data_IF_166790623710
#
_entry.id   IF_166790623710
#
_cell.length_a   1.000
_cell.length_b   1.000
_cell.length_c   1.000
_cell.angle_alpha   90.00
_cell.angle_beta   90.00
_cell.angle_gamma   90.00
#
_symmetry.space_group_name_H-M   'P 1'
#
loop_
_entity.id
_entity.type
_entity.pdbx_description
1 polymer ?
#
# COMPACT_ATOMS: atom_id res chain seq x y z
N UNK A 1 -23.39 -0.48 15.46
CA UNK A 1 -23.26 -1.28 13.94
C UNK A 1 -23.66 -2.42 13.79
N UNK A 2 -24.00 -2.75 12.86
CA UNK A 2 -25.04 -4.00 12.57
C UNK A 2 -24.23 -4.76 11.32
N UNK A 3 -23.27 -5.59 11.72
CA UNK A 3 -22.91 -6.55 10.83
C UNK A 3 -23.47 -6.83 9.52
N UNK A 4 -24.72 -7.56 9.57
CA UNK A 4 -25.82 -7.95 8.85
C UNK A 4 -25.95 -7.04 7.79
N UNK A 5 -26.32 -5.87 8.22
CA UNK A 5 -26.38 -4.81 7.26
C UNK A 5 -25.38 -4.24 6.30
N UNK A 6 -24.50 -4.45 6.65
CA UNK A 6 -23.09 -3.96 5.91
C UNK A 6 -22.79 -5.05 4.65
N UNK A 7 -23.32 -6.22 5.12
CA UNK A 7 -23.04 -7.02 3.85
C UNK A 7 -24.26 -7.30 2.69
N UNK A 8 -24.53 -6.17 2.68
CA UNK A 8 -25.58 -6.02 1.89
C UNK A 8 -24.99 -4.60 0.74
N UNK A 9 -24.35 -3.85 0.90
CA UNK A 9 -23.54 -2.43 1.13
C UNK A 9 -22.44 -2.91 -0.76
N UNK A 10 -23.25 -2.54 -2.05
CA UNK A 10 -22.44 -2.50 -3.06
C UNK A 10 -21.45 -1.58 -2.53
N UNK A 11 -19.87 -1.72 -1.99
CA UNK A 11 -19.06 -0.38 -1.69
C UNK A 11 -18.39 0.11 -2.77
N UNK A 12 -18.49 -0.86 -4.50
CA UNK A 12 -17.85 -0.43 -5.03
C UNK A 12 -18.79 0.50 -5.32
N UNK A 13 -19.99 0.41 -6.31
CA UNK A 13 -21.47 1.53 -6.79
C UNK A 13 -21.07 2.26 -5.73
N UNK A 14 -21.55 2.74 -4.33
CA UNK A 14 -20.82 3.96 -3.12
C UNK A 14 -20.18 4.70 -3.58
N UNK A 15 -18.90 4.03 -3.49
CA UNK A 15 -17.55 4.94 -3.39
C UNK A 15 -17.48 5.61 -5.03
N UNK A 16 -17.75 4.77 -6.02
CA UNK A 16 -17.61 5.42 -7.26
C UNK A 16 -18.52 6.84 -7.41
N UNK A 17 -19.78 6.95 -7.19
CA UNK A 17 -21.20 7.14 -6.59
C UNK A 17 -20.96 8.37 -5.66
N UNK A 18 -20.31 8.70 -4.62
CA UNK A 18 -20.14 9.66 -4.12
C UNK A 18 -18.60 10.40 -4.48
N UNK A 19 -17.59 9.42 -4.14
CA UNK A 19 -16.48 10.42 -4.42
C UNK A 19 -16.02 10.27 -6.02
N UNK A 20 -16.02 9.21 -6.70
CA UNK A 20 -14.99 9.07 -7.86
C UNK A 20 -15.71 9.86 -8.97
N UNK A 21 -17.06 9.27 -9.49
CA UNK A 21 -18.13 9.67 -10.30
C UNK A 21 -17.49 9.41 -11.64
N UNK A 22 -16.68 8.33 -11.60
CA UNK A 22 -16.17 7.74 -13.40
C UNK A 22 -17.77 6.75 -13.79
N UNK A 23 -17.74 6.89 -15.38
CA UNK A 23 -18.69 6.11 -16.26
C UNK A 23 -18.25 4.19 -15.71
N UNK A 24 -17.18 3.95 -15.20
CA UNK A 24 -17.33 2.11 -15.33
C UNK A 24 -16.84 1.79 -13.63
N UNK A 25 -16.81 2.64 -12.47
CA UNK A 25 -15.97 2.54 -11.59
C UNK A 25 -15.08 1.28 -11.33
N UNK A 26 -14.32 1.36 -12.37
CA UNK A 26 -12.85 0.35 -12.39
C UNK A 26 -11.89 0.97 -11.14
N UNK A 27 -12.22 1.93 -10.74
CA UNK A 27 -11.11 2.80 -9.94
C UNK A 27 -11.52 2.27 -8.42
N UNK A 28 -12.91 2.52 -8.60
CA UNK A 28 -13.17 1.96 -7.10
C UNK A 28 -13.53 0.70 -6.66
N UNK A 29 -13.47 -0.07 -7.90
CA UNK A 29 -13.15 -1.76 -7.82
C UNK A 29 -11.54 -2.36 -7.04
N UNK A 30 -10.83 -1.37 -7.55
CA UNK A 30 -9.35 -1.57 -7.90
C UNK A 30 -9.08 -1.39 -5.83
N UNK A 31 -9.96 -0.02 -5.84
CA UNK A 31 -9.55 0.51 -4.57
C UNK A 31 -9.99 -0.27 -3.27
N UNK A 32 -11.43 -0.99 -3.61
CA UNK A 32 -11.72 -2.20 -2.48
C UNK A 32 -11.15 -3.76 -2.51
N UNK A 33 -10.43 -4.21 -3.83
CA UNK A 33 -9.46 -5.05 -3.99
C UNK A 33 -7.94 -4.52 -3.21
N UNK A 34 -7.32 -3.37 -2.95
CA UNK A 34 -5.95 -3.14 -2.89
C UNK A 34 -6.34 -3.14 -0.92
N UNK A 35 -7.67 -2.65 -0.56
CA UNK A 35 -8.72 -3.33 0.98
C UNK A 35 -8.27 -4.82 1.13
N UNK A 36 -8.49 -5.40 0.14
CA UNK A 36 -8.81 -6.74 0.32
C UNK A 36 -7.54 -7.55 0.82
N UNK A 37 -6.31 -6.82 0.08
CA UNK A 37 -5.16 -7.59 -0.13
C UNK A 37 -4.55 -8.33 0.46
N UNK A 38 -4.90 -7.51 2.28
CA UNK A 38 -4.48 -7.83 3.79
C UNK A 38 -4.63 -9.31 4.11
N UNK A 39 -6.26 -9.51 3.11
CA UNK A 39 -6.70 -11.30 4.01
C UNK A 39 -6.06 -12.10 3.51
N UNK A 40 -4.71 -12.35 2.42
CA UNK A 40 -4.35 -12.56 1.41
C UNK A 40 -3.15 -13.51 2.29
N UNK A 41 -2.65 -12.78 3.13
CA UNK A 41 -1.67 -12.83 4.06
C UNK A 41 -2.13 -12.40 5.78
N UNK A 42 -3.01 -13.12 6.44
CA UNK A 42 -3.56 -12.74 8.03
C UNK A 42 -2.50 -12.73 9.02
N UNK A 43 -2.39 -11.64 9.27
CA UNK A 43 -1.70 -11.37 11.01
C UNK A 43 -2.66 -10.55 12.07
N UNK A 44 -1.91 -10.89 13.34
CA UNK A 44 -2.85 -10.75 14.45
C UNK A 44 -2.06 -8.93 14.70
N UNK A 45 -2.67 -8.62 13.87
CA UNK A 45 -2.38 -6.63 14.04
C UNK A 45 -3.41 -6.14 14.12
N UNK A 46 -3.39 -5.28 15.58
CA UNK A 46 -4.62 -4.21 15.55
C UNK A 46 -4.17 -2.59 14.82
N UNK A 47 -5.22 -2.28 14.45
CA UNK A 47 -5.39 -1.04 13.87
C UNK A 47 -4.18 -0.75 13.11
N UNK A 48 -3.68 -1.83 11.90
CA UNK A 48 -2.71 -1.51 11.33
C UNK A 48 -2.84 -3.05 10.35
N UNK A 49 -2.03 -2.77 8.83
CA UNK A 49 -1.92 -3.82 7.72
C UNK A 49 -0.18 -4.73 8.34
N UNK A 50 -0.41 -5.83 7.65
CA UNK A 50 1.29 -6.53 7.61
C UNK A 50 1.69 -5.53 6.96
N UNK A 51 1.57 -5.20 5.82
CA UNK A 51 2.12 -3.68 4.97
C UNK A 51 2.78 -2.75 5.44
N UNK A 52 2.20 -2.11 6.68
CA UNK A 52 2.73 -0.96 7.73
C UNK A 52 3.99 -1.50 8.63
N UNK A 53 2.93 -2.45 9.29
CA UNK A 53 3.94 -3.01 9.94
C UNK A 53 5.17 -3.25 9.70
N UNK A 54 5.62 -3.89 8.29
CA UNK A 54 6.24 -4.37 7.49
C UNK A 54 7.11 -3.29 6.98
N UNK A 55 7.08 -2.11 6.77
CA UNK A 55 7.35 -0.81 5.69
C UNK A 55 8.13 -0.19 7.34
N UNK A 56 7.22 -0.29 8.45
CA UNK A 56 8.15 0.76 9.24
C UNK A 56 9.05 0.11 10.43
N UNK A 57 9.18 -1.49 10.33
CA UNK A 57 9.91 -2.40 11.44
C UNK A 57 11.84 -1.87 10.88
N UNK A 58 12.25 -1.99 12.10
CA UNK A 58 13.55 -1.65 12.17
C UNK A 58 14.64 -2.60 11.21
N UNK A 59 14.10 -3.98 10.97
CA UNK A 59 14.79 -4.99 9.99
C UNK A 59 16.10 -5.61 11.28
N UNK A 60 15.78 -5.91 12.31
CA UNK A 60 16.80 -6.46 13.23
C UNK A 60 15.90 -7.07 13.93
N UNK A 61 15.37 -7.41 13.77
CA UNK A 61 14.09 -8.99 14.59
C UNK A 61 12.77 -8.95 13.54
N UNK A 62 13.05 -10.05 13.19
CA UNK A 62 11.61 -10.27 12.70
C UNK A 62 10.24 -9.83 13.61
N UNK A 63 9.15 -9.07 13.05
CA UNK A 63 8.20 -9.10 14.01
C UNK A 63 7.52 -10.38 14.30
N UNK A 64 6.92 -10.77 15.26
CA UNK A 64 6.09 -12.10 15.79
C UNK A 64 5.13 -11.94 14.97
N UNK A 65 4.28 -10.69 14.60
CA UNK A 65 2.87 -10.67 14.26
C UNK A 65 3.43 -11.12 12.40
N UNK A 66 4.24 -11.27 12.27
CA UNK A 66 4.48 -12.05 10.71
C UNK A 66 4.91 -13.29 10.53
N UNK A 67 5.84 -13.95 11.25
CA UNK A 67 6.26 -15.27 11.94
C UNK A 67 5.45 -16.52 11.25
N UNK A 68 4.01 -15.97 11.39
CA UNK A 68 3.05 -17.21 10.92
C UNK A 68 2.19 -16.95 9.32
N UNK A 69 2.99 -16.02 8.67
CA UNK A 69 2.77 -16.08 7.61
C UNK A 69 3.92 -16.05 6.48
N UNK A 70 3.43 -16.89 5.43
CA UNK A 70 4.50 -17.94 4.67
C UNK A 70 5.06 -16.83 3.75
N UNK A 71 6.10 -17.11 2.98
CA UNK A 71 6.86 -16.48 1.85
C UNK A 71 5.88 -16.27 0.71
N UNK A 72 5.01 -17.50 0.02
CA UNK A 72 4.21 -17.58 0.04
C UNK A 72 2.88 -16.48 -0.41
N UNK A 73 2.44 -16.51 0.72
CA UNK A 73 1.30 -15.29 1.68
C UNK A 73 2.08 -14.17 1.26
N UNK A 74 3.23 -13.91 1.33
CA UNK A 74 3.57 -12.94 0.52
C UNK A 74 3.79 -12.08 -0.67
N UNK A 75 4.37 -13.47 -1.54
CA UNK A 75 4.31 -13.45 -2.90
C UNK A 75 2.89 -13.36 -3.38
N UNK A 76 2.07 -13.78 -3.17
CA UNK A 76 0.50 -13.47 -3.77
C UNK A 76 0.63 -12.30 -3.41
N UNK A 77 0.13 -11.62 -1.91
CA UNK A 77 -0.03 -10.30 -1.49
C UNK A 77 0.94 -9.17 -2.95
N UNK A 78 2.38 -9.16 -3.61
CA UNK A 78 3.09 -8.82 -4.34
C UNK A 78 2.59 -8.63 -5.23
N UNK A 79 1.93 -10.34 -6.08
CA UNK A 79 1.33 -10.23 -7.14
C UNK A 79 -0.24 -9.86 -7.38
N UNK A 80 -1.06 -9.54 -6.31
CA UNK A 80 -1.70 -8.90 -6.21
C UNK A 80 -1.66 -7.30 -6.48
N UNK A 81 -1.20 -7.07 -5.58
CA UNK A 81 -0.71 -5.12 -5.38
C UNK A 81 -0.47 -5.13 -6.90
N UNK A 82 0.87 -5.88 -7.56
CA UNK A 82 1.01 -5.53 -8.77
C UNK A 82 0.17 -5.39 -9.80
N UNK A 83 -0.75 -6.52 -9.60
CA UNK A 83 -1.99 -6.77 -10.36
C UNK A 83 -2.76 -5.13 -11.01
N UNK A 84 -2.73 -4.81 -9.36
CA UNK A 84 -4.00 -3.83 -9.37
C UNK A 84 -3.27 -2.65 -9.81
N UNK A 85 -1.93 -1.95 -9.31
CA UNK A 85 -1.42 -1.09 -9.59
C UNK A 85 -1.03 -0.98 -11.10
N UNK A 86 -1.21 -2.05 -11.94
CA UNK A 86 -1.36 -1.75 -13.81
C UNK A 86 -2.56 -2.06 -14.18
N UNK A 87 -3.39 -1.99 -13.58
CA UNK A 87 -4.79 -2.12 -13.60
C UNK A 87 -5.72 -0.97 -14.53
N UNK A 88 -4.72 0.15 -13.13
CA UNK A 88 -5.42 0.91 -12.90
C UNK A 88 -5.50 2.01 -14.15
N UNK A 89 -6.75 2.52 -14.54
CA UNK A 89 -6.55 3.46 -15.98
C UNK A 89 -5.48 4.66 -16.07
N UNK A 90 -5.55 5.17 -16.78
CA UNK A 90 -4.54 6.63 -16.67
C UNK A 90 -6.39 7.23 -17.44
N UNK A 91 -6.41 8.50 -15.88
CA UNK A 91 -7.33 9.43 -16.23
C UNK A 91 -6.63 11.21 -16.88
N UNK A 92 -7.61 11.28 -17.77
CA UNK A 92 -8.00 12.85 -18.51
C UNK A 92 -8.44 13.87 -16.78
N UNK A 93 -9.17 13.30 -16.19
CA UNK A 93 -9.71 13.89 -14.92
C UNK A 93 -8.34 13.87 -14.08
N UNK A 94 -8.19 15.23 -13.49
CA UNK A 94 -7.05 15.75 -12.44
C UNK A 94 -7.57 14.67 -11.32
N UNK A 95 -8.84 15.08 -10.40
CA UNK A 95 -8.87 14.36 -9.57
C UNK A 95 -8.97 12.95 -9.40
N UNK A 96 -9.23 12.26 -10.84
CA UNK A 96 -9.01 11.01 -10.75
C UNK A 96 -7.93 10.22 -10.97
N UNK A 97 -6.98 11.00 -11.93
CA UNK A 97 -6.02 10.51 -11.89
C UNK A 97 -5.01 10.97 -11.03
N UNK A 98 -4.91 12.14 -9.77
CA UNK A 98 -4.93 11.85 -8.22
C UNK A 98 -5.02 10.97 -7.47
N UNK A 99 -6.13 10.07 -7.59
CA UNK A 99 -6.78 8.93 -6.60
C UNK A 99 -6.08 7.93 -6.95
N UNK A 100 -5.99 7.74 -8.39
CA UNK A 100 -5.05 6.75 -8.69
C UNK A 100 -3.76 6.70 -8.90
N UNK A 101 -3.47 7.88 -8.90
CA UNK A 101 -1.85 7.59 -8.34
C UNK A 101 -1.33 7.72 -6.71
N UNK A 102 -2.24 7.62 -6.10
CA UNK A 102 -2.15 7.43 -4.84
C UNK A 102 -2.88 5.96 -4.34
N UNK A 103 -3.61 5.16 -5.88
CA UNK A 103 -3.57 3.76 -5.04
C UNK A 103 -2.39 3.27 -5.40
N UNK A 104 -1.86 3.44 -6.74
CA UNK A 104 -0.54 3.32 -7.36
C UNK A 104 0.79 3.68 -5.99
N UNK A 105 0.64 4.04 -5.21
CA UNK A 105 1.56 4.68 -4.24
C UNK A 105 1.24 3.83 -2.81
N UNK A 106 0.38 3.66 -2.80
CA UNK A 106 0.13 2.98 -1.24
C UNK A 106 0.76 1.16 -1.96
N UNK A 107 0.19 0.74 -3.07
CA UNK A 107 0.84 -0.76 -3.41
C UNK A 107 2.14 -0.81 -3.41
N UNK A 108 2.92 0.41 -4.49
CA UNK A 108 4.21 0.23 -4.03
C UNK A 108 4.79 0.48 -2.45
N UNK A 109 4.48 1.18 -1.87
CA UNK A 109 4.35 1.23 -0.16
C UNK A 109 4.37 0.06 0.30
N UNK A 110 3.18 -0.48 0.02
CA UNK A 110 2.81 -1.80 0.57
C UNK A 110 4.04 -3.49 -0.29
N UNK A 111 4.08 -3.30 -1.06
CA UNK A 111 4.81 -3.69 -2.27
C UNK A 111 6.81 -4.06 -1.53
N UNK A 112 6.97 -2.71 -1.04
CA UNK A 112 8.49 -2.35 -0.36
C UNK A 112 8.31 -3.11 0.63
N UNK A 113 7.37 -2.66 2.01
CA UNK A 113 7.08 -3.73 2.92
C UNK A 113 7.24 -5.02 3.21
N UNK A 114 6.92 -5.46 2.04
CA UNK A 114 6.93 -7.01 1.97
C UNK A 114 8.14 -7.60 1.65
N UNK A 115 8.61 -6.75 0.68
CA UNK A 115 9.99 -7.06 -0.03
C UNK A 115 11.30 -6.90 1.20
N UNK A 116 10.98 -6.33 2.40
CA UNK A 116 11.87 -5.79 3.24
C UNK A 116 11.65 -6.99 4.13
N UNK A 117 10.31 -7.49 4.26
CA UNK A 117 10.28 -8.82 4.75
C UNK A 117 10.68 -9.96 4.38
N UNK A 118 10.50 -10.47 2.67
CA UNK A 118 11.20 -11.29 2.06
C UNK A 118 12.76 -11.57 1.96
N UNK A 119 13.29 -9.70 1.83
CA UNK A 119 14.71 -9.80 2.11
C UNK A 119 15.28 -10.39 3.45
N UNK A 120 14.92 -10.10 4.58
CA UNK A 120 15.16 -10.46 6.12
C UNK A 120 15.08 -11.88 6.00
N UNK A 121 14.51 -12.51 4.85
CA UNK A 121 14.38 -14.21 5.64
C UNK A 121 15.27 -14.71 4.53
N UNK A 122 16.50 -14.23 3.77
CA UNK A 122 17.17 -14.44 3.10
C UNK A 122 16.46 -15.12 1.49
N UNK A 123 15.34 -13.95 1.08
CA UNK A 123 14.93 -14.25 -0.59
C UNK A 123 15.53 -13.32 -0.93
N UNK A 124 15.67 -13.50 -2.72
CA UNK A 124 15.97 -12.89 -3.69
C UNK A 124 16.44 -11.29 -3.86
N UNK A 125 15.48 -10.70 -2.87
CA UNK A 125 15.40 -8.98 -3.12
C UNK A 125 16.31 -8.74 -2.45
N UNK A 126 17.55 -7.85 -3.70
CA UNK A 126 18.63 -7.17 -3.76
C UNK A 126 18.54 -6.16 -3.00
N UNK A 127 19.02 -5.48 -1.93
CA UNK A 127 19.01 -4.09 -1.09
C UNK A 127 19.16 -2.80 -2.39
N UNK A 128 19.92 -2.78 -3.03
CA UNK A 128 19.86 -2.04 -4.29
C UNK A 128 18.47 -1.53 -4.80
N UNK A 129 17.53 -2.92 -4.88
CA UNK A 129 15.99 -2.48 -5.26
C UNK A 129 15.56 -2.08 -4.33
N UNK A 130 15.42 -2.40 -2.98
CA UNK A 130 15.00 -1.59 -1.96
C UNK A 130 14.98 -0.09 -1.77
N UNK A 131 16.68 -0.15 -1.98
CA UNK A 131 16.96 1.90 -2.20
C UNK A 131 16.40 2.42 -3.45
N UNK A 132 16.23 1.91 -4.67
CA UNK A 132 15.39 2.35 -5.40
C UNK A 132 13.94 2.56 -5.00
N UNK A 133 13.29 1.54 -4.55
CA UNK A 133 11.85 1.61 -4.30
C UNK A 133 11.40 2.35 -3.36
N UNK A 134 12.34 2.69 -2.33
CA UNK A 134 12.02 3.56 -1.21
C UNK A 134 12.06 5.16 -1.80
N UNK A 135 13.29 5.38 -2.59
CA UNK A 135 13.48 6.61 -3.01
C UNK A 135 12.10 6.83 -3.95
N UNK A 136 11.81 6.31 -5.22
CA UNK A 136 10.65 6.90 -5.79
C UNK A 136 9.39 6.60 -4.45
N UNK A 137 9.25 5.59 -3.84
CA UNK A 137 8.06 5.95 -2.91
C UNK A 137 7.92 7.32 -2.10
N UNK A 138 8.92 8.18 -1.83
CA UNK A 138 9.03 9.04 -0.99
C UNK A 138 8.77 10.36 -1.81
N UNK A 139 9.55 9.95 -2.63
CA UNK A 139 9.02 11.77 -4.14
C UNK A 139 7.87 11.68 -4.55
N UNK A 140 7.10 10.38 -4.72
CA UNK A 140 5.62 9.89 -5.17
C UNK A 140 4.67 10.52 -3.79
N UNK A 141 5.01 10.61 -2.78
CA UNK A 141 4.30 10.84 -1.33
C UNK A 141 4.46 12.35 -1.53
N UNK A 142 5.73 12.92 -1.70
CA UNK A 142 5.41 14.31 -1.49
C UNK A 142 4.62 14.96 -2.68
N UNK A 143 5.24 14.45 -3.81
CA UNK A 143 4.17 14.97 -4.97
C UNK A 143 2.54 15.10 -4.63
N UNK A 144 1.63 13.83 -3.95
CA UNK A 144 0.86 13.46 -3.96
C UNK A 144 0.18 14.47 -2.63
N UNK A 145 0.89 14.49 -1.02
CA UNK A 145 0.66 15.22 -0.36
C UNK A 145 0.48 16.54 -0.96
N UNK A 146 1.54 17.43 -1.77
CA UNK A 146 1.55 18.59 -1.86
C UNK A 146 0.23 18.48 -2.65
N UNK A 147 0.07 18.17 -3.62
CA UNK A 147 -1.17 18.47 -4.71
C UNK A 147 -2.57 18.20 -3.34
N UNK A 148 -2.82 17.89 -2.19
CA UNK A 148 -4.16 17.73 -1.58
C UNK A 148 -4.38 18.63 -0.14
N UNK A 149 -2.31 19.06 -0.26
CA UNK A 149 -2.93 19.05 1.81
C UNK A 149 -1.79 20.40 1.83
N UNK A 150 -1.80 21.04 2.56
CA UNK A 150 -0.43 22.07 3.16
C UNK A 150 0.38 21.38 3.51
N UNK A 151 1.47 22.22 3.04
CA UNK A 151 3.12 21.58 3.37
C UNK A 151 3.18 20.99 4.93
N UNK A 152 2.41 21.82 6.13
CA UNK A 152 2.63 21.11 7.12
C UNK A 152 2.06 19.69 7.10
N UNK A 153 3.06 19.08 8.03
CA UNK A 153 3.17 18.06 8.32
C UNK A 153 3.80 16.29 7.40
N UNK A 154 4.51 17.01 6.22
CA UNK A 154 4.97 16.57 5.58
C UNK A 154 6.11 16.07 5.73
N UNK A 155 6.85 16.97 6.23
CA UNK A 155 8.20 16.83 6.56
C UNK A 155 8.24 15.83 7.47
N UNK A 156 7.51 15.60 8.56
CA UNK A 156 7.45 14.54 9.53
C UNK A 156 6.89 13.34 8.93
N UNK A 157 6.05 13.23 7.89
CA UNK A 157 5.65 12.36 6.88
C UNK A 157 6.47 11.21 6.38
N UNK A 158 7.43 12.00 5.74
CA UNK A 158 8.70 11.81 5.32
C UNK A 158 9.46 11.56 5.83
N UNK A 159 9.66 12.19 6.84
CA UNK A 159 10.87 11.25 7.98
C UNK A 159 10.73 9.81 8.11
N UNK A 160 9.13 9.56 8.35
CA UNK A 160 8.80 8.44 8.62
C UNK A 160 9.38 7.35 7.93
N UNK A 161 9.10 7.64 6.57
CA UNK A 161 9.47 6.82 5.51
C UNK A 161 11.10 6.99 5.07
N UNK A 162 11.80 8.17 5.08
CA UNK A 162 13.00 8.14 5.40
C UNK A 162 13.52 7.08 6.35
N UNK A 163 13.31 7.18 7.28
CA UNK A 163 13.89 6.55 8.70
C UNK A 163 13.71 4.47 7.82
N UNK A 164 13.12 4.21 7.24
CA UNK A 164 12.99 2.85 6.72
C UNK A 164 13.95 2.61 6.31
N UNK A 165 15.11 3.38 5.48
CA UNK A 165 16.48 3.40 4.54
C UNK A 165 17.60 2.70 5.87
N UNK A 166 17.63 3.37 6.89
CA UNK A 166 18.48 3.04 7.81
C UNK A 166 18.65 1.42 8.02
N UNK A 167 18.24 0.81 8.53
CA UNK A 167 18.00 -0.42 8.72
C UNK A 167 19.38 -1.47 8.15
N UNK A 168 19.51 -0.98 6.87
CA UNK A 168 20.90 -1.50 6.02
C UNK A 168 21.97 -0.42 5.87
N UNK A 169 22.00 0.75 5.98
CA UNK A 169 23.00 1.24 6.49
C UNK A 169 23.85 1.10 7.25
#
# INVERSE_FOLDING_TARGET
>A
WNHKAARRIDLVGAINQVFLKEPGAETADLLVRLGQVASLAPSRIRNATLFNRTLFWSMRNEPSTTQTVSDEQLQNCVSELTSISQALPNSDSTNLKLVQDEIRNAARMSIHGVHRLLSFRNNAVKKQQLDADISKIIGEHERLWLARNAPGGLRESVQHLTNTIEPWR
#
